data_IF_281222897098
#
_entry.id   IF_281222897098
#
_cell.length_a   1.000
_cell.length_b   1.000
_cell.length_c   1.000
_cell.angle_alpha   90.00
_cell.angle_beta   90.00
_cell.angle_gamma   90.00
#
_symmetry.space_group_name_H-M   'P 1'
#
loop_
_entity.id
_entity.type
_entity.pdbx_description
1 polymer ?
#
# COMPACT_ATOMS: atom_id res chain seq x y z
N UNK A 1 17.84 19.24 -2.84
CA UNK A 1 17.36 19.64 -4.50
C UNK A 1 17.88 17.71 -4.65
N UNK A 2 19.16 17.76 -4.74
CA UNK A 2 19.22 16.45 -5.28
C UNK A 2 18.50 15.10 -5.17
N UNK A 3 18.53 15.18 -3.56
CA UNK A 3 17.98 13.91 -3.06
C UNK A 3 16.55 13.91 -3.86
N UNK A 4 15.45 14.82 -3.49
CA UNK A 4 14.00 15.13 -4.08
C UNK A 4 13.97 14.59 -5.44
N UNK A 5 14.90 15.37 -6.11
CA UNK A 5 14.88 14.92 -7.60
C UNK A 5 15.11 13.38 -8.14
N UNK A 6 15.81 12.55 -7.29
CA UNK A 6 16.11 11.37 -7.30
C UNK A 6 14.58 10.82 -7.13
N UNK A 7 14.30 10.56 -5.66
CA UNK A 7 13.06 10.54 -5.51
C UNK A 7 12.26 10.92 -6.46
N UNK A 8 11.81 11.93 -6.78
CA UNK A 8 11.00 12.27 -7.98
C UNK A 8 10.84 11.34 -9.29
N UNK A 9 12.44 11.05 -9.97
CA UNK A 9 12.58 10.44 -10.95
C UNK A 9 12.57 9.23 -10.95
N UNK A 10 13.09 8.85 -9.82
CA UNK A 10 12.82 6.95 -9.12
C UNK A 10 11.74 6.51 -9.19
N UNK A 11 11.26 7.24 -7.91
CA UNK A 11 9.47 7.03 -7.59
C UNK A 11 8.52 6.89 -9.33
N UNK A 12 9.08 8.02 -9.79
CA UNK A 12 7.44 8.73 -10.98
C UNK A 12 8.28 7.29 -12.38
N UNK A 13 9.34 7.18 -12.66
CA UNK A 13 9.71 6.03 -13.47
C UNK A 13 9.09 4.43 -12.62
N UNK A 14 9.03 4.12 -12.02
CA UNK A 14 9.26 3.04 -11.25
C UNK A 14 7.52 2.76 -11.26
N UNK A 15 7.06 3.80 -10.77
CA UNK A 15 5.28 3.59 -10.67
C UNK A 15 4.49 3.97 -11.65
N UNK A 16 4.81 5.00 -12.27
CA UNK A 16 4.27 5.70 -13.50
C UNK A 16 4.23 4.51 -15.00
N UNK A 17 5.35 3.99 -14.78
CA UNK A 17 5.62 2.62 -15.81
C UNK A 17 4.19 1.80 -16.13
N UNK A 18 4.52 1.49 -14.55
CA UNK A 18 2.88 0.76 -14.60
C UNK A 18 1.76 0.68 -15.21
N UNK A 19 1.19 1.94 -14.64
CA UNK A 19 -0.13 2.50 -15.06
C UNK A 19 0.02 2.85 -16.83
N UNK A 20 1.06 3.88 -17.25
CA UNK A 20 1.05 3.66 -18.55
C UNK A 20 1.12 2.73 -19.09
N UNK A 21 1.71 1.53 -19.14
CA UNK A 21 1.50 0.17 -19.08
C UNK A 21 0.45 -0.22 -19.64
N UNK A 22 -0.81 -0.23 -18.34
CA UNK A 22 -1.49 -0.64 -18.38
C UNK A 22 -2.84 0.05 -19.13
N UNK A 23 -2.68 1.36 -19.10
CA UNK A 23 -2.97 2.60 -20.21
C UNK A 23 -3.33 2.35 -21.35
N UNK A 24 -2.11 2.17 -21.39
CA UNK A 24 -2.06 2.49 -22.93
C UNK A 24 -2.50 0.74 -23.94
N UNK A 25 -2.45 0.04 -22.94
CA UNK A 25 -3.00 -1.22 -23.53
C UNK A 25 -4.37 -1.32 -23.16
N UNK A 26 -5.03 -0.58 -22.42
CA UNK A 26 -6.20 -0.54 -22.75
C UNK A 26 -7.04 0.65 -23.56
N UNK A 27 -6.15 1.33 -23.73
CA UNK A 27 -6.37 2.39 -24.70
C UNK A 27 -6.07 1.73 -26.32
N UNK A 28 -5.28 1.32 -26.65
CA UNK A 28 -5.16 0.78 -28.07
C UNK A 28 -6.11 -0.60 -28.18
N UNK A 29 -6.88 -1.44 -27.23
CA UNK A 29 -7.84 -2.38 -27.74
C UNK A 29 -8.45 -1.84 -28.29
N UNK A 30 -9.31 -0.82 -27.99
CA UNK A 30 -10.03 -0.06 -28.33
C UNK A 30 -10.00 0.60 -30.07
N UNK A 31 -9.03 0.83 -30.57
CA UNK A 31 -8.71 0.84 -31.85
C UNK A 31 -8.61 0.05 -32.74
N UNK A 32 -8.25 -1.36 -33.00
CA UNK A 32 -7.89 -2.65 -34.01
C UNK A 32 -9.14 -3.24 -34.25
N UNK A 33 -10.42 -3.32 -33.02
CA UNK A 33 -11.09 -4.08 -33.44
C UNK A 33 -12.43 -3.45 -33.61
N UNK A 34 -13.38 -3.58 -34.48
CA UNK A 34 -14.53 -3.04 -34.87
C UNK A 34 -15.43 -3.85 -34.42
N UNK A 35 -15.07 -4.51 -33.21
CA UNK A 35 -15.95 -5.37 -32.16
C UNK A 35 -17.07 -5.02 -31.65
N UNK A 36 -17.99 -4.90 -31.05
CA UNK A 36 -18.68 -3.86 -30.09
C UNK A 36 -17.87 -4.32 -28.65
N UNK A 37 -17.29 -5.02 -28.64
CA UNK A 37 -16.34 -5.11 -27.06
C UNK A 37 -15.76 -3.92 -27.31
N UNK A 38 -15.69 -2.75 -27.19
CA UNK A 38 -15.10 -1.21 -26.49
C UNK A 38 -14.38 -1.50 -25.73
N UNK A 39 -13.50 -2.26 -25.19
CA UNK A 39 -12.92 -2.22 -23.89
C UNK A 39 -12.39 -0.97 -23.42
N UNK A 40 -13.43 -0.38 -23.29
CA UNK A 40 -13.13 1.09 -22.26
C UNK A 40 -13.41 0.69 -20.76
N UNK A 41 -12.30 1.30 -19.87
CA UNK A 41 -12.32 1.70 -18.46
C UNK A 41 -13.96 1.67 -18.34
N UNK A 42 -14.68 1.01 -17.88
CA UNK A 42 -16.21 2.03 -17.81
C UNK A 42 -16.13 2.59 -16.40
N UNK A 43 -16.23 4.05 -16.62
CA UNK A 43 -15.45 5.30 -15.75
C UNK A 43 -17.31 4.91 -15.04
N UNK A 44 -18.14 5.15 -15.65
CA UNK A 44 -19.88 4.82 -14.96
C UNK A 44 -19.50 3.79 -13.84
N UNK A 45 -19.02 2.90 -14.16
CA UNK A 45 -18.57 1.96 -12.89
C UNK A 45 -17.99 1.55 -11.80
N UNK A 46 -16.58 2.90 -12.19
CA UNK A 46 -15.74 2.84 -11.27
C UNK A 46 -16.27 4.06 -10.27
N UNK A 47 -16.92 4.93 -10.82
CA UNK A 47 -18.31 6.36 -10.59
C UNK A 47 -18.56 5.70 -9.44
N UNK A 48 -19.51 4.81 -9.52
CA UNK A 48 -20.57 3.76 -9.02
C UNK A 48 -19.80 3.29 -7.79
N UNK A 49 -18.20 2.51 -8.18
CA UNK A 49 -18.08 2.23 -6.43
C UNK A 49 -17.26 3.34 -6.12
N UNK A 50 -16.73 4.47 -6.62
CA UNK A 50 -16.29 5.17 -6.05
C UNK A 50 -17.20 6.26 -4.99
N UNK A 51 -18.36 6.48 -5.63
CA UNK A 51 -19.61 6.83 -4.98
C UNK A 51 -20.18 6.23 -3.64
N UNK A 52 -20.79 4.86 -3.79
CA UNK A 52 -21.35 4.22 -2.83
C UNK A 52 -20.10 3.13 -2.41
N UNK A 53 -19.14 3.08 -2.70
CA UNK A 53 -18.13 2.32 -1.55
C UNK A 53 -18.18 0.81 -1.67
N UNK A 54 -18.85 0.08 -3.26
CA UNK A 54 -18.76 -1.03 -3.22
C UNK A 54 -18.01 -2.23 -2.91
N UNK A 55 -16.93 -1.78 -3.14
CA UNK A 55 -15.45 -2.28 -3.34
C UNK A 55 -15.36 -2.10 -1.42
N UNK A 56 -14.96 -1.27 -0.90
CA UNK A 56 -14.99 -0.66 0.55
C UNK A 56 -16.20 -1.84 1.44
N UNK A 57 -17.23 -1.96 0.96
CA UNK A 57 -18.37 -2.71 1.86
C UNK A 57 -17.78 -4.33 1.63
N UNK A 58 -17.30 -4.70 0.30
CA UNK A 58 -16.97 -6.03 0.35
C UNK A 58 -15.52 -6.52 1.08
N UNK A 59 -15.06 -5.38 0.88
CA UNK A 59 -13.55 -5.52 1.08
C UNK A 59 -13.70 -5.35 3.47
N UNK A 60 -14.41 -4.65 3.82
CA UNK A 60 -14.62 -4.79 4.97
C UNK A 60 -15.37 -5.73 5.49
N UNK A 61 -16.76 -6.53 4.97
CA UNK A 61 -17.10 -7.75 4.82
C UNK A 61 -16.19 -8.88 5.09
N UNK A 62 -15.69 -9.18 4.06
CA UNK A 62 -14.42 -10.15 4.18
C UNK A 62 -13.58 -9.85 5.45
N UNK A 63 -13.05 -8.76 5.90
CA UNK A 63 -12.07 -8.16 6.78
C UNK A 63 -12.60 -8.51 7.64
N UNK A 64 -13.94 -8.45 8.09
CA UNK A 64 -14.85 -9.23 9.08
C UNK A 64 -14.42 -10.93 9.75
N UNK A 65 -14.46 -11.35 8.65
CA UNK A 65 -14.10 -12.32 8.90
C UNK A 65 -12.79 -13.23 8.44
N UNK A 66 -12.32 -12.60 8.12
CA UNK A 66 -10.57 -13.51 7.77
C UNK A 66 -10.07 -11.97 7.09
N UNK A 67 -8.33 -12.59 7.05
CA UNK A 67 -7.63 -11.56 5.91
C UNK A 67 -7.64 -10.35 6.35
N UNK A 68 -7.89 -9.74 7.79
CA UNK A 68 -8.09 -8.43 8.56
C UNK A 68 -6.08 -7.77 7.52
N UNK A 69 -6.22 -6.89 6.67
CA UNK A 69 -5.70 -6.10 6.16
C UNK A 69 -4.07 -5.63 7.07
N UNK A 70 -4.57 -5.24 8.16
CA UNK A 70 -3.27 -4.67 9.22
C UNK A 70 -2.68 -5.69 9.66
N UNK A 71 -3.17 -7.17 9.80
CA UNK A 71 -2.16 -7.86 10.03
C UNK A 71 -1.78 -8.75 8.95
N UNK A 72 -2.34 -8.80 7.96
CA UNK A 72 -1.81 -9.60 6.65
C UNK A 72 -0.41 -8.98 6.45
N UNK A 73 -0.73 -6.96 6.46
CA UNK A 73 0.64 -6.32 5.53
C UNK A 73 1.55 -6.73 7.04
N UNK A 74 0.85 -6.26 8.16
CA UNK A 74 2.41 -6.91 9.09
C UNK A 74 3.15 -7.59 8.63
N UNK A 75 2.58 -8.95 8.42
CA UNK A 75 3.00 -10.25 8.16
C UNK A 75 3.93 -10.72 7.48
N UNK A 76 3.48 -10.14 6.28
CA UNK A 76 3.93 -9.87 4.62
C UNK A 76 4.96 -8.99 4.80
N UNK A 77 5.09 -7.97 5.39
CA UNK A 77 5.87 -6.77 5.26
C UNK A 77 7.27 -7.38 6.15
N UNK A 78 7.11 -7.65 7.49
CA UNK A 78 8.42 -8.64 8.04
C UNK A 78 8.31 -9.89 7.39
N UNK A 79 7.69 -10.72 6.77
CA UNK A 79 8.60 -11.83 5.79
C UNK A 79 9.33 -10.81 4.69
N UNK A 80 8.92 -9.82 4.04
CA UNK A 80 9.70 -9.44 3.14
C UNK A 80 11.03 -8.42 3.57
N UNK A 81 11.50 -8.81 5.03
CA UNK A 81 12.75 -8.19 5.53
C UNK A 81 13.35 -9.72 5.90
N UNK A 82 13.14 -10.51 5.77
CA UNK A 82 13.76 -11.97 5.95
C UNK A 82 14.96 -11.71 4.86
N UNK A 83 16.09 -12.60 5.61
CA UNK A 83 17.26 -12.75 4.51
C UNK A 83 17.13 -13.05 3.55
N UNK A 84 17.98 -12.68 2.38
CA UNK A 84 17.25 -13.27 0.70
C UNK A 84 16.06 -12.79 0.23
N UNK A 85 14.97 -12.83 0.71
CA UNK A 85 13.99 -11.88 0.51
C UNK A 85 14.15 -10.00 0.30
N UNK A 86 14.80 -9.70 1.31
CA UNK A 86 14.50 -8.30 1.58
C UNK A 86 15.46 -7.85 0.17
N UNK A 87 16.77 -8.83 -0.22
CA UNK A 87 17.91 -8.34 -0.94
C UNK A 87 17.07 -8.82 -2.82
N UNK A 88 16.05 -9.39 -2.58
CA UNK A 88 15.37 -9.67 -4.21
C UNK A 88 13.99 -8.46 -4.09
N UNK A 89 12.95 -8.78 -3.08
CA UNK A 89 11.75 -8.22 -3.19
C UNK A 89 11.25 -7.07 -2.17
N UNK A 90 12.49 -6.10 -1.39
CA UNK A 90 11.95 -5.07 -0.82
C UNK A 90 13.27 -4.07 -0.70
N UNK A 91 14.40 -4.03 -0.34
CA UNK A 91 15.30 -3.61 -0.50
C UNK A 91 15.03 -2.40 -1.59
N UNK A 92 14.69 -3.05 -2.76
CA UNK A 92 14.78 -1.48 -3.77
C UNK A 92 13.83 -0.78 -2.78
N UNK A 93 13.05 -0.73 -2.56
CA UNK A 93 12.24 0.00 -1.64
C UNK A 93 12.70 1.08 -0.30
N UNK A 94 13.59 -0.09 0.17
CA UNK A 94 14.36 1.12 1.36
C UNK A 94 15.76 1.77 0.26
N UNK A 95 16.16 1.65 -0.86
CA UNK A 95 17.00 2.41 -1.57
C UNK A 95 17.21 3.77 -1.54
N UNK A 96 16.05 4.44 -1.46
CA UNK A 96 16.37 5.70 -1.05
C UNK A 96 16.17 6.09 0.63
N UNK A 97 16.67 6.27 1.36
CA UNK A 97 16.85 6.21 2.61
C UNK A 97 15.93 6.81 3.50
N UNK A 98 15.31 7.13 4.22
CA UNK A 98 14.10 7.28 4.54
C UNK A 98 13.13 7.62 3.52
N UNK A 99 11.70 7.79 4.05
CA UNK A 99 10.42 8.14 3.05
C UNK A 99 10.45 8.81 2.63
N UNK A 100 9.35 9.33 1.45
CA UNK A 100 8.78 9.96 0.55
C UNK A 100 7.61 9.49 -0.05
N UNK A 101 6.85 10.95 -0.20
CA UNK A 101 5.30 10.18 -0.95
C UNK A 101 6.03 9.62 -2.57
N UNK A 102 6.77 9.96 -3.03
CA UNK A 102 7.39 9.79 -4.45
C UNK A 102 7.89 8.33 -4.10
N UNK A 103 8.43 7.99 -3.34
CA UNK A 103 8.94 6.62 -2.82
C UNK A 103 8.14 5.34 -2.90
N UNK A 104 7.27 6.04 -2.67
CA UNK A 104 5.82 5.41 -2.05
C UNK A 104 4.82 4.72 -2.64
N UNK A 105 4.78 3.11 -3.39
CA UNK A 105 3.79 3.35 -4.21
C UNK A 105 3.57 1.71 -4.17
N UNK A 106 2.18 1.24 -4.48
CA UNK A 106 1.98 -0.18 -3.62
C UNK A 106 1.86 -0.77 -5.35
N UNK A 107 2.39 -0.59 -6.30
CA UNK A 107 2.31 -0.99 -7.79
C UNK A 107 3.47 -0.33 -8.10
N UNK A 108 4.21 -0.95 -8.81
CA UNK A 108 5.84 -0.34 -9.66
C UNK A 108 6.71 -0.42 -9.00
N UNK A 109 7.09 -0.75 -8.26
CA UNK A 109 8.16 -1.13 -6.87
C UNK A 109 9.28 -1.94 -7.47
N UNK A 110 9.17 -3.07 -8.98
CA UNK A 110 10.21 -3.53 -9.69
C UNK A 110 10.31 -4.80 -9.35
N UNK A 111 9.34 -5.18 -8.31
CA UNK A 111 9.45 -7.09 -7.77
C UNK A 111 8.92 -7.73 -8.65
N UNK A 112 9.90 -8.69 -9.31
CA UNK A 112 9.24 -9.43 -10.17
C UNK A 112 8.09 -10.22 -10.28
N UNK A 113 7.32 -10.57 -9.21
CA UNK A 113 5.89 -10.69 -9.15
C UNK A 113 5.13 -10.07 -9.20
N UNK A 114 5.80 -8.21 -9.61
CA UNK A 114 4.58 -7.34 -10.75
C UNK A 114 4.63 -7.25 -11.24
N UNK A 115 5.78 -8.11 -12.65
CA UNK A 115 5.59 -8.37 -13.95
C UNK A 115 4.29 -9.63 -14.02
N UNK A 116 4.40 -10.43 -12.73
CA UNK A 116 3.27 -11.33 -13.11
C UNK A 116 2.00 -10.62 -12.93
N UNK A 117 1.46 -10.02 -11.94
CA UNK A 117 0.34 -8.71 -11.74
C UNK A 117 0.23 -8.23 -12.74
N UNK A 118 1.33 -7.46 -13.21
CA UNK A 118 0.91 -6.42 -14.62
C UNK A 118 0.42 -7.46 -15.87
N UNK A 119 1.02 -8.61 -15.88
CA UNK A 119 0.82 -9.31 -17.47
C UNK A 119 -0.38 -10.42 -16.79
N UNK A 120 -1.38 -10.57 -14.96
CA UNK A 120 -2.37 -10.86 -15.08
C UNK A 120 -3.58 -9.71 -15.09
N UNK A 121 -3.43 -8.59 -14.53
CA UNK A 121 -4.03 -7.41 -14.98
C UNK A 121 -4.37 -7.36 -16.19
N UNK A 122 -3.63 -7.48 -17.39
CA UNK A 122 -3.49 -6.93 -18.53
C UNK A 122 -4.77 -8.51 -18.86
N UNK A 123 -4.44 -9.52 -18.58
CA UNK A 123 -4.89 -10.58 -19.32
C UNK A 123 -6.30 -10.55 -19.14
N UNK A 124 -6.67 -10.23 -17.48
CA UNK A 124 -7.74 -10.57 -17.15
C UNK A 124 -8.43 -9.03 -17.65
N UNK A 125 -7.89 -7.99 -18.11
CA UNK A 125 -9.05 -6.82 -19.20
C UNK A 125 -9.23 -7.55 -20.31
N UNK A 126 -7.77 -7.72 -21.11
CA UNK A 126 -8.24 -8.30 -22.65
C UNK A 126 -9.53 -9.80 -22.80
N UNK A 127 -9.20 -10.52 -21.87
CA UNK A 127 -10.43 -11.37 -21.83
C UNK A 127 -11.45 -11.73 -21.25
N UNK A 128 -11.60 -11.20 -20.31
CA UNK A 128 -13.10 -11.12 -19.29
C UNK A 128 -13.62 -9.59 -19.61
N UNK A 129 -13.00 -8.82 -19.93
CA UNK A 129 -13.21 -7.25 -19.79
C UNK A 129 -13.06 -6.73 -18.41
N UNK A 130 -12.46 -7.18 -17.68
CA UNK A 130 -12.90 -6.53 -16.46
C UNK A 130 -11.71 -4.91 -15.80
N UNK A 131 -11.95 -4.48 -15.25
CA UNK A 131 -11.34 -3.20 -14.72
C UNK A 131 -10.04 -3.83 -14.29
N UNK A 132 -9.05 -3.83 -14.71
CA UNK A 132 -7.33 -3.79 -13.73
C UNK A 132 -7.44 -3.30 -12.89
N UNK A 133 -7.64 -4.54 -11.30
CA UNK A 133 -7.80 -4.08 -9.87
C UNK A 133 -7.07 -2.37 -9.79
N UNK A 134 -5.35 -2.85 -10.48
CA UNK A 134 -4.69 -1.39 -10.21
C UNK A 134 -5.50 0.12 -10.32
N UNK A 135 -6.16 0.28 -11.33
CA UNK A 135 -6.96 0.93 -11.99
C UNK A 135 -8.59 1.11 -11.15
N UNK A 136 -8.72 0.28 -9.71
CA UNK A 136 -10.12 0.55 -9.25
C UNK A 136 -10.15 1.95 -8.29
N UNK A 137 -11.01 2.39 -7.65
CA UNK A 137 -10.89 3.70 -7.06
C UNK A 137 -10.11 3.08 -5.50
N UNK A 138 -10.66 2.11 -4.80
CA UNK A 138 -10.17 1.45 -3.80
C UNK A 138 -8.36 1.39 -3.69
N UNK A 139 -8.18 0.85 -4.81
CA UNK A 139 -6.36 0.44 -5.01
C UNK A 139 -5.93 2.28 -5.16
N UNK A 140 -6.38 3.03 -5.61
CA UNK A 140 -5.92 4.40 -6.35
C UNK A 140 -6.03 5.01 -5.02
N UNK A 141 -7.14 4.92 -3.90
CA UNK A 141 -6.67 5.02 -3.09
C UNK A 141 -6.43 4.45 -1.94
N UNK A 142 -6.38 3.73 -1.49
CA UNK A 142 -4.81 2.69 -1.36
C UNK A 142 -3.17 3.31 -1.39
N UNK A 143 -3.41 3.63 -2.84
CA UNK A 143 -1.92 3.79 -3.39
C UNK A 143 -1.28 5.46 -2.83
N UNK A 144 -2.71 6.33 -2.74
CA UNK A 144 -2.67 7.38 -2.50
C UNK A 144 -2.45 7.87 -0.91
N UNK A 145 -3.29 6.85 -0.25
CA UNK A 145 -2.54 7.01 1.64
C UNK A 145 -1.44 6.38 1.57
N UNK A 146 -0.86 5.34 1.04
CA UNK A 146 0.43 5.26 0.95
C UNK A 146 1.41 5.84 1.20
N UNK A 147 1.20 6.84 0.00
CA UNK A 147 2.10 7.77 -0.06
C UNK A 147 1.68 9.05 0.86
N UNK A 148 0.91 9.17 1.46
CA UNK A 148 0.50 10.48 2.62
C UNK A 148 1.10 10.25 3.82
N UNK A 149 1.10 8.11 3.92
CA UNK A 149 1.88 7.67 5.19
C UNK A 149 3.32 7.74 4.96
N UNK A 150 3.68 7.66 3.79
CA UNK A 150 5.19 7.62 3.33
C UNK A 150 6.19 9.21 3.49
N UNK A 151 4.87 9.95 3.62
CA UNK A 151 4.90 11.95 3.97
C UNK A 151 5.71 11.47 5.34
N UNK A 152 6.67 12.21 5.78
CA UNK A 152 6.79 12.81 6.87
C UNK A 152 6.35 13.96 7.51
N UNK A 153 5.85 13.98 8.50
CA UNK A 153 5.14 14.45 8.79
C UNK A 153 5.74 15.70 9.91
N UNK A 154 5.53 16.87 10.11
CA UNK A 154 6.36 18.30 10.85
C UNK A 154 5.94 17.61 12.33
N UNK A 155 4.64 17.41 12.79
CA UNK A 155 4.34 17.10 14.14
C UNK A 155 4.45 15.40 14.08
N UNK A 156 5.03 15.12 15.13
CA UNK A 156 5.20 13.47 15.33
C UNK A 156 4.38 13.22 16.25
N UNK A 157 3.38 13.97 16.96
CA UNK A 157 2.25 14.02 17.87
C UNK A 157 1.34 12.11 17.24
N UNK A 158 1.13 11.31 18.31
CA UNK A 158 -0.40 10.89 17.65
C UNK A 158 0.17 9.23 16.83
N UNK A 159 2.00 9.10 16.57
CA UNK A 159 2.31 8.05 16.02
C UNK A 159 2.46 8.32 14.51
N UNK A 160 2.25 9.58 13.90
CA UNK A 160 2.79 9.86 12.45
C UNK A 160 4.35 9.91 12.47
N UNK A 161 4.52 9.29 11.67
CA UNK A 161 5.85 8.71 11.07
C UNK A 161 6.51 7.52 11.74
N UNK A 162 5.49 6.65 12.09
CA UNK A 162 6.09 5.18 12.11
C UNK A 162 6.48 4.42 11.40
N UNK A 163 5.80 4.38 10.30
CA UNK A 163 6.05 4.29 8.72
C UNK A 163 7.39 4.93 8.20
N UNK A 164 7.42 6.01 8.40
CA UNK A 164 8.56 6.66 8.04
C UNK A 164 10.12 6.27 8.64
N UNK A 165 9.78 6.32 10.04
CA UNK A 165 10.90 5.49 10.70
C UNK A 165 11.09 4.06 10.30
N UNK A 166 10.25 3.49 9.70
CA UNK A 166 10.62 2.33 9.25
C UNK A 166 11.54 2.03 8.12
N UNK A 167 11.30 2.76 7.47
CA UNK A 167 12.54 3.33 6.56
C UNK A 167 14.03 4.34 7.05
N UNK A 168 13.62 4.08 8.02
CA UNK A 168 15.27 4.54 8.82
C UNK A 168 15.68 3.25 9.24
N UNK A 169 15.68 2.62 10.13
CA UNK A 169 15.51 1.30 10.98
C UNK A 169 15.75 0.01 10.26
N UNK A 170 14.78 -0.18 9.16
CA UNK A 170 14.27 -1.51 8.21
C UNK A 170 13.62 -2.84 9.02
N UNK A 171 14.32 -2.84 9.98
CA UNK A 171 13.70 -3.67 11.35
C UNK A 171 12.94 -3.92 12.32
N UNK A 172 12.30 -2.74 12.18
CA UNK A 172 11.08 -1.98 13.19
C UNK A 172 10.12 -1.32 12.18
N UNK A 173 9.20 -1.38 13.10
CA UNK A 173 7.68 -0.80 12.79
C UNK A 173 7.19 -1.57 11.19
N UNK A 174 7.40 -2.44 10.99
CA UNK A 174 6.06 -3.41 10.07
C UNK A 174 5.25 -2.84 9.94
N UNK A 175 3.89 -2.13 10.59
CA UNK A 175 2.69 -1.88 10.56
C UNK A 175 2.82 -0.61 9.85
N UNK A 176 2.26 -0.48 9.05
CA UNK A 176 1.92 0.64 7.70
C UNK A 176 0.63 1.59 8.47
N UNK A 177 -0.12 1.25 8.83
CA UNK A 177 -1.49 2.07 9.60
C UNK A 177 -1.48 2.06 10.69
N UNK A 178 -0.86 1.54 11.18
CA UNK A 178 -0.58 1.50 13.38
C UNK A 178 0.06 0.56 13.60
N UNK A 179 0.50 0.77 14.93
CA UNK A 179 1.97 0.45 15.23
C UNK A 179 1.38 -0.77 16.57
N UNK A 180 -0.03 -1.03 16.81
CA UNK A 180 -0.44 -2.19 17.36
C UNK A 180 -0.04 -3.80 17.14
N UNK A 181 0.01 -3.86 16.37
CA UNK A 181 1.13 -5.38 15.53
C UNK A 181 2.92 -5.12 15.90
N UNK A 182 2.75 -4.03 16.06
CA UNK A 182 4.41 -3.90 16.08
C UNK A 182 4.49 -4.13 17.46
N UNK A 183 3.64 -3.47 18.21
CA UNK A 183 3.69 -3.63 19.75
C UNK A 183 3.97 -4.97 20.70
N UNK A 184 2.50 -5.45 19.90
CA UNK A 184 2.65 -6.81 20.46
C UNK A 184 3.53 -7.73 20.08
N UNK A 185 3.61 -7.60 18.88
CA UNK A 185 5.16 -8.79 18.91
C UNK A 185 6.72 -8.12 19.26
N UNK A 186 6.77 -6.57 19.57
CA UNK A 186 8.25 -6.21 20.28
C UNK A 186 8.71 -5.73 18.99
N UNK A 187 8.54 -5.17 17.99
CA UNK A 187 9.42 -4.54 16.42
C UNK A 187 8.94 -3.32 16.80
N UNK A 188 8.17 -2.59 17.12
CA UNK A 188 8.04 -0.91 17.74
C UNK A 188 9.47 -0.40 17.78
N UNK A 189 9.54 0.74 17.31
CA UNK A 189 11.04 2.01 17.48
C UNK A 189 10.84 2.11 18.93
N UNK A 190 9.74 2.67 19.12
CA UNK A 190 9.37 3.12 20.22
C UNK A 190 8.25 2.63 21.41
N UNK A 191 8.32 1.95 22.34
CA UNK A 191 7.26 0.78 23.03
C UNK A 191 6.35 1.76 23.65
N UNK A 192 7.05 3.12 24.21
CA UNK A 192 6.28 4.03 24.96
C UNK A 192 5.21 5.25 24.45
N UNK A 193 5.07 5.43 22.94
CA UNK A 193 4.24 5.84 22.13
C UNK A 193 2.44 5.21 22.99
N UNK A 194 1.93 6.43 23.56
CA UNK A 194 0.43 5.73 24.12
C UNK A 194 -0.09 7.01 23.19
N UNK A 195 -0.61 7.17 21.47
CA UNK A 195 -1.01 8.03 21.09
C UNK A 195 -1.28 7.35 19.55
N UNK A 196 -2.42 7.45 18.97
CA UNK A 196 -2.83 6.90 17.95
C UNK A 196 -3.57 8.60 16.81
N UNK A 197 -3.17 8.60 16.30
CA UNK A 197 -4.25 9.91 16.21
C UNK A 197 -4.72 10.71 16.80
N UNK A 198 -6.07 10.97 17.13
CA UNK A 198 -7.01 11.67 17.93
C UNK A 198 -6.47 10.90 19.31
N UNK A 199 -6.40 9.71 19.29
CA UNK A 199 -7.00 8.81 20.34
C UNK A 199 -5.27 8.66 21.22
N UNK A 200 -5.68 8.75 22.68
CA UNK A 200 -4.90 8.24 23.55
C UNK A 200 -5.15 6.51 23.97
N UNK A 201 -3.79 5.57 24.25
CA UNK A 201 -4.66 4.48 24.60
C UNK A 201 -3.16 4.09 25.73
N UNK A 202 -3.44 3.41 26.17
CA UNK A 202 -2.90 2.60 27.14
C UNK A 202 -2.46 0.97 26.86
N UNK A 203 -1.39 0.57 27.15
CA UNK A 203 -1.03 -0.78 26.23
C UNK A 203 -0.67 -1.45 27.93
N UNK A 204 -1.65 -2.66 28.26
CA UNK A 204 -1.38 -3.56 29.08
C UNK A 204 -1.25 -4.71 28.64
N UNK A 205 -0.25 -5.47 29.23
CA UNK A 205 -0.41 -7.18 29.44
C UNK A 205 -0.13 -7.75 30.51
N UNK A 206 -1.10 -8.91 30.37
CA UNK A 206 -2.09 -9.68 31.07
C UNK A 206 -1.55 -11.06 30.64
N UNK A 207 -0.03 -11.78 31.03
CA UNK A 207 0.21 -13.16 30.65
C UNK A 207 0.67 -13.07 29.27
N UNK A 208 -0.19 -13.63 28.22
CA UNK A 208 -0.14 -13.89 26.94
C UNK A 208 -0.83 -13.36 25.88
N UNK A 209 -1.97 -12.44 26.74
CA UNK A 209 -2.25 -11.00 26.07
C UNK A 209 -1.76 -9.71 26.21
N UNK A 210 -2.23 -8.90 24.82
CA UNK A 210 -2.09 -7.78 25.43
C UNK A 210 -3.50 -7.06 24.82
N UNK A 211 -3.35 -5.78 25.88
CA UNK A 211 -5.15 -5.48 25.93
C UNK A 211 -4.69 -3.80 25.22
N UNK A 212 -5.28 -3.16 24.45
CA UNK A 212 -5.46 -1.91 24.43
C UNK A 212 -6.44 -1.35 24.63
N UNK A 213 -6.56 0.08 25.70
CA UNK A 213 -7.36 0.37 26.26
C UNK A 213 -7.40 2.07 25.35
N UNK A 214 -8.31 2.52 24.56
CA UNK A 214 -8.55 3.64 23.94
C UNK A 214 -9.57 4.89 24.61
N UNK A 215 -8.59 6.31 24.58
CA UNK A 215 -9.55 7.03 25.40
C UNK A 215 -9.65 8.36 24.29
N UNK A 216 -10.39 8.86 23.69
CA UNK A 216 -10.40 10.24 23.32
C UNK A 216 -9.85 11.38 23.71
#
# INVERSE_FOLDING_TARGET
PKRMLASVVFGFLNCKTYHCVLLLHCLHTNVENNDNNNRQIPVFVWLLDAVFGLSDFLADFICKYSLHWQALFYHQHRAAHLPLVYEQAHKFHHYLHDSTAFDAHIYGSGAPEEFFLLWFEILAAKWFGLIPPSLTYRLLYLSWTNKTGHTRKVDPTGGVNNHCNHHLYHRKNYGIYGMFMDMYFGTCVDNNVNEWGEWKYTHTIEGDKSCFEFTK
#
